data_IF_972446572182
#
_entry.id   IF_972446572182
#
_cell.length_a   1.000
_cell.length_b   1.000
_cell.length_c   1.000
_cell.angle_alpha   90.00
_cell.angle_beta   90.00
_cell.angle_gamma   90.00
#
_symmetry.space_group_name_H-M   'P 1'
#
loop_
_entity.id
_entity.type
_entity.pdbx_description
1 polymer ?
#
# COMPACT_ATOMS: atom_id res chain seq x y z
N UNK A 1 -7.87 -5.91 7.58
CA UNK A 1 -7.34 -6.82 7.28
C UNK A 1 -7.01 -5.16 6.32
N UNK A 2 -5.98 -5.12 5.45
CA UNK A 2 -5.90 -3.94 4.10
C UNK A 2 -5.37 -5.32 3.06
N UNK A 3 -6.49 -6.15 2.69
CA UNK A 3 -6.60 -6.63 1.20
C UNK A 3 -6.48 -5.65 0.23
N UNK A 4 -7.32 -4.94 0.48
CA UNK A 4 -7.35 -3.82 -0.62
C UNK A 4 -5.64 -3.24 -1.39
N UNK A 5 -4.52 -3.28 -0.33
CA UNK A 5 -3.34 -3.42 -0.47
C UNK A 5 -3.19 -3.89 -1.31
N UNK A 6 -3.31 -5.33 -1.44
CA UNK A 6 -2.87 -6.71 -2.08
C UNK A 6 -3.69 -7.06 -3.33
N UNK A 7 -4.63 -6.57 -3.24
CA UNK A 7 -5.90 -6.25 -4.43
C UNK A 7 -5.15 -5.07 -5.66
N UNK A 8 -5.05 -3.95 -5.34
CA UNK A 8 -4.60 -3.12 -6.42
C UNK A 8 -3.11 -3.44 -6.70
N UNK A 9 -2.46 -3.66 -5.79
CA UNK A 9 -0.46 -4.28 -5.75
C UNK A 9 -1.13 -5.26 -7.32
N UNK A 10 -2.05 -6.32 -6.92
CA UNK A 10 -2.27 -7.46 -8.05
C UNK A 10 -2.96 -6.65 -9.25
N UNK A 11 -4.11 -6.13 -9.32
CA UNK A 11 -4.70 -5.63 -10.50
C UNK A 11 -3.38 -4.66 -11.34
N UNK A 12 -2.75 -3.79 -10.73
CA UNK A 12 -1.58 -2.74 -11.03
C UNK A 12 -0.62 -3.57 -11.95
N UNK A 13 -0.03 -4.64 -11.38
CA UNK A 13 0.78 -5.78 -11.91
C UNK A 13 2.53 -5.37 -11.04
N UNK A 14 2.20 -4.80 -9.92
CA UNK A 14 3.19 -4.26 -9.00
C UNK A 14 3.55 -5.59 -8.04
N UNK A 15 5.01 -5.65 -7.67
CA UNK A 15 5.53 -6.46 -6.68
C UNK A 15 5.49 -6.11 -5.26
N UNK A 16 5.24 -6.70 -4.32
CA UNK A 16 5.80 -6.16 -2.97
C UNK A 16 6.68 -4.83 -3.10
N UNK A 17 8.12 -5.62 -3.77
CA UNK A 17 9.56 -3.88 -3.94
C UNK A 17 9.13 -3.42 -4.13
N UNK A 18 9.01 -3.66 -5.19
CA UNK A 18 8.40 -2.01 -6.59
C UNK A 18 7.22 -0.96 -5.30
N UNK A 19 6.58 -1.48 -4.76
CA UNK A 19 5.44 -0.34 -3.92
C UNK A 19 6.47 0.02 -2.62
N UNK A 20 7.15 -1.04 -2.25
CA UNK A 20 7.73 -0.31 -0.77
C UNK A 20 8.90 0.32 -1.19
N UNK A 21 9.11 0.24 -2.29
CA UNK A 21 10.00 1.63 -3.18
C UNK A 21 9.30 2.52 -2.64
N UNK A 22 8.30 2.75 -3.58
CA UNK A 22 7.08 3.73 -3.93
C UNK A 22 6.93 4.51 -2.19
N UNK A 23 6.91 3.66 -1.21
CA UNK A 23 6.62 4.23 0.29
C UNK A 23 7.93 4.57 0.68
N UNK A 24 8.91 4.21 0.27
CA UNK A 24 10.62 5.16 0.94
C UNK A 24 10.82 3.73 1.60
N UNK A 25 10.25 2.39 1.99
CA UNK A 25 10.89 1.17 2.86
C UNK A 25 12.24 1.15 2.23
N UNK A 26 13.26 0.30 2.55
CA UNK A 26 14.79 -0.12 1.91
C UNK A 26 14.57 -1.73 1.48
N UNK A 27 13.69 -2.20 2.14
CA UNK A 27 13.09 -3.41 1.58
C UNK A 27 11.27 -4.06 1.56
N UNK A 28 11.30 -5.03 1.25
CA UNK A 28 9.97 -5.30 0.87
C UNK A 28 9.36 -5.73 2.15
N UNK A 29 9.96 -5.96 3.44
CA UNK A 29 9.68 -6.56 4.62
C UNK A 29 8.47 -5.14 5.03
N UNK A 30 9.19 -4.03 5.02
CA UNK A 30 8.13 -3.10 5.49
C UNK A 30 6.47 -2.98 4.72
N UNK A 31 6.49 -2.55 3.56
CA UNK A 31 5.51 -2.97 2.66
C UNK A 31 4.58 -3.70 3.36
N UNK A 32 5.37 -5.32 3.51
CA UNK A 32 4.47 -6.53 3.33
C UNK A 32 3.82 -6.54 4.96
N UNK A 33 4.56 -5.84 5.71
CA UNK A 33 3.68 -5.37 6.98
C UNK A 33 2.63 -4.89 7.13
N UNK A 34 2.27 -3.61 6.19
CA UNK A 34 1.28 -2.92 5.72
C UNK A 34 0.19 -4.24 5.03
N UNK A 35 0.60 -4.85 4.09
CA UNK A 35 -0.49 -5.21 3.73
C UNK A 35 -0.73 -6.61 4.27
N UNK A 36 -0.27 -7.19 5.52
CA UNK A 36 -0.19 -8.00 6.12
C UNK A 36 -1.07 -7.66 7.56
N UNK A 37 -1.41 -6.19 7.86
CA UNK A 37 -2.19 -5.83 8.73
C UNK A 37 -1.26 -5.50 10.18
N UNK A 38 -0.15 -6.54 10.27
CA UNK A 38 0.68 -5.74 11.54
C UNK A 38 1.47 -4.67 11.58
N UNK A 39 1.03 -3.74 10.77
CA UNK A 39 1.42 -2.14 10.75
C UNK A 39 0.45 -1.89 9.98
N UNK A 40 -0.13 -0.53 10.76
CA UNK A 40 -1.74 0.43 10.32
C UNK A 40 -0.87 1.41 9.26
N UNK A 41 -1.48 1.45 8.36
CA UNK A 41 -1.54 2.28 7.39
C UNK A 41 -1.43 3.60 7.69
N UNK A 42 -1.20 4.76 7.61
CA UNK A 42 -0.82 6.23 8.29
C UNK A 42 -1.67 6.99 6.98
N UNK A 43 -2.09 7.98 7.20
CA UNK A 43 -2.59 8.65 6.04
C UNK A 43 -1.62 8.98 5.01
N UNK A 44 -0.59 9.55 5.54
CA UNK A 44 0.60 10.04 4.54
C UNK A 44 0.58 8.88 3.44
N UNK A 45 0.78 7.70 4.07
CA UNK A 45 1.23 6.84 3.32
C UNK A 45 -0.02 6.13 2.26
N UNK A 46 -1.09 6.41 3.01
CA UNK A 46 -1.82 6.44 2.52
C UNK A 46 -2.49 7.30 0.99
N UNK A 47 -1.43 8.36 1.08
CA UNK A 47 -2.05 9.28 -0.15
C UNK A 47 -0.70 9.25 -1.02
N UNK A 48 0.03 8.21 -0.96
CA UNK A 48 1.07 8.17 -1.22
C UNK A 48 0.54 6.88 -2.23
N UNK A 49 -0.21 6.39 -2.20
CA UNK A 49 -0.48 4.50 -2.57
C UNK A 49 -1.29 5.40 -3.33
N UNK A 50 -2.92 6.06 -2.89
CA UNK A 50 -4.02 6.96 -3.81
C UNK A 50 -3.07 7.46 -5.40
N UNK A 51 -2.21 8.15 -4.99
CA UNK A 51 -1.74 8.72 -6.14
C UNK A 51 -0.70 8.11 -7.12
N UNK A 52 -0.26 6.88 -6.81
CA UNK A 52 0.69 5.82 -7.18
C UNK A 52 -0.25 5.21 -8.12
N UNK A 53 -1.46 4.93 -7.87
CA UNK A 53 -2.33 3.81 -7.89
C UNK A 53 -3.24 4.64 -9.14
N UNK A 54 -3.68 5.80 -8.71
CA UNK A 54 -4.58 7.16 -9.49
C UNK A 54 -6.34 6.87 -8.76
N UNK A 55 -5.94 6.68 -7.31
CA UNK A 55 -7.27 5.90 -7.41
C UNK A 55 -7.77 7.29 -5.88
N UNK A 56 -9.18 7.66 -5.68
CA UNK A 56 -9.13 7.84 -4.23
C UNK A 56 -8.86 7.13 -2.53
N UNK A 57 -8.31 8.39 -2.15
CA UNK A 57 -7.71 7.88 -0.93
C UNK A 57 -8.47 7.46 -0.36
N UNK A 58 -9.91 7.66 0.21
CA UNK A 58 -10.74 7.17 0.65
C UNK A 58 -10.90 5.36 0.74
N UNK A 59 -10.49 4.82 -0.26
CA UNK A 59 -10.79 3.58 -0.21
C UNK A 59 -9.75 3.06 0.79
N UNK A 60 -8.73 3.74 0.96
CA UNK A 60 -7.93 2.84 2.03
C UNK A 60 -8.19 3.16 3.18
N UNK A 61 -8.97 4.13 3.52
CA UNK A 61 -9.33 4.81 5.44
C UNK A 61 -10.85 4.34 5.12
N UNK A 62 -11.57 3.75 4.98
CA UNK A 62 -13.03 2.61 4.81
C UNK A 62 -12.05 1.64 5.77
N UNK A 63 -13.38 1.95 6.63
CA UNK A 63 -13.60 0.96 7.79
C UNK A 63 -14.45 -0.08 8.00
#
# INVERSE_FOLDING_TARGET
MNEILKELRLENNKTQQEVAKVLGYKSKSGYSMLENGKVELTIQKAKILADFYKVDVKIFLEI
#
